data_IF_090783957167
#
_entry.id   IF_090783957167
#
_cell.length_a   1.000
_cell.length_b   1.000
_cell.length_c   1.000
_cell.angle_alpha   90.00
_cell.angle_beta   90.00
_cell.angle_gamma   90.00
#
_symmetry.space_group_name_H-M   'P 1'
#
loop_
_entity.id
_entity.type
_entity.pdbx_description
1 polymer ?
#
# COMPACT_ATOMS: atom_id res chain seq x y z
N UNK A 1 -4.71 -25.25 -15.60
CA UNK A 1 -4.52 -24.50 -13.99
C UNK A 1 -3.36 -24.26 -14.17
N UNK A 2 -2.57 -23.14 -15.26
CA UNK A 2 -1.79 -22.61 -15.18
C UNK A 2 -1.08 -21.82 -14.14
N UNK A 3 -0.46 -22.38 -13.22
CA UNK A 3 0.76 -21.41 -12.06
C UNK A 3 1.21 -20.48 -12.86
N UNK A 4 0.80 -19.29 -12.83
CA UNK A 4 1.22 -18.27 -13.74
C UNK A 4 2.24 -17.25 -13.38
N UNK A 5 3.38 -17.28 -13.68
CA UNK A 5 4.55 -16.26 -13.28
C UNK A 5 4.22 -15.30 -12.22
N UNK A 6 4.93 -15.70 -10.95
CA UNK A 6 5.00 -14.33 -9.96
C UNK A 6 4.64 -12.66 -10.38
N UNK A 7 3.00 -12.40 -10.44
CA UNK A 7 2.41 -10.80 -10.88
C UNK A 7 3.98 -9.82 -10.69
N UNK A 8 4.46 -10.29 -9.63
CA UNK A 8 5.92 -9.28 -8.84
C UNK A 8 6.90 -9.70 -10.04
N UNK A 9 7.55 -8.54 -10.29
CA UNK A 9 8.81 -8.12 -10.99
C UNK A 9 10.06 -7.86 -9.64
N UNK A 10 10.76 -8.26 -8.78
CA UNK A 10 11.28 -8.41 -7.68
C UNK A 10 12.63 -7.69 -8.11
N UNK A 11 12.82 -6.35 -7.85
CA UNK A 11 14.10 -5.19 -7.84
C UNK A 11 15.24 -6.26 -7.64
N UNK A 12 16.55 -5.71 -8.32
CA UNK A 12 17.65 -6.25 -7.93
C UNK A 12 18.04 -5.84 -6.63
N UNK A 13 17.98 -4.53 -6.20
CA UNK A 13 17.96 -4.07 -5.17
C UNK A 13 16.82 -2.84 -4.72
N UNK A 14 15.87 -3.24 -3.28
CA UNK A 14 15.09 -2.32 -2.86
C UNK A 14 15.55 -1.15 -3.34
N UNK A 15 14.61 -0.23 -3.57
CA UNK A 15 14.55 0.92 -4.06
C UNK A 15 14.01 2.30 -2.66
N UNK A 16 14.35 3.67 -2.43
CA UNK A 16 13.53 3.94 -1.80
C UNK A 16 12.35 4.83 -2.42
N UNK A 17 10.89 4.67 -1.75
CA UNK A 17 10.38 5.51 -1.92
C UNK A 17 10.47 6.95 -2.74
N UNK A 18 9.49 7.04 -3.77
CA UNK A 18 9.25 8.32 -4.61
C UNK A 18 8.99 9.36 -3.36
N UNK A 19 8.77 10.98 -3.86
CA UNK A 19 7.63 11.63 -2.87
C UNK A 19 6.46 11.53 -2.97
N UNK A 20 5.90 11.17 -4.47
CA UNK A 20 4.23 10.80 -4.34
C UNK A 20 3.64 9.86 -3.56
N UNK A 21 4.78 8.62 -3.50
CA UNK A 21 5.00 7.19 -2.79
C UNK A 21 4.93 7.96 -1.31
N UNK A 22 5.94 8.38 -0.77
CA UNK A 22 5.98 8.61 0.62
C UNK A 22 4.89 9.49 1.15
N UNK A 23 3.97 10.02 0.22
CA UNK A 23 3.05 11.05 0.68
C UNK A 23 1.82 9.98 0.62
N UNK A 24 1.22 9.57 0.04
CA UNK A 24 -0.02 8.34 -0.52
C UNK A 24 0.27 7.77 0.75
N UNK A 25 1.35 6.84 1.11
CA UNK A 25 1.56 5.80 2.45
C UNK A 25 1.36 6.59 3.83
N UNK A 26 1.90 8.24 3.81
CA UNK A 26 1.65 8.76 5.02
C UNK A 26 0.47 9.35 5.64
N UNK A 27 -0.62 9.64 4.18
CA UNK A 27 -1.93 9.85 4.46
C UNK A 27 -2.44 8.36 4.65
N UNK A 28 -2.30 7.34 4.35
CA UNK A 28 -3.15 6.44 4.39
C UNK A 28 -2.56 5.73 6.11
N UNK A 29 -1.43 5.54 6.66
CA UNK A 29 -0.69 5.58 7.98
C UNK A 29 -1.29 6.72 9.17
N UNK A 30 -1.77 7.92 8.66
CA UNK A 30 -1.89 8.89 9.81
C UNK A 30 -3.38 8.53 10.02
N UNK A 31 -4.12 7.51 8.82
CA UNK A 31 -5.53 7.40 9.58
C UNK A 31 -6.15 6.44 10.19
N UNK A 32 -5.02 5.39 10.63
CA UNK A 32 -4.60 4.44 11.62
C UNK A 32 -4.28 4.91 12.87
N UNK A 33 -3.79 6.08 13.04
CA UNK A 33 -2.85 6.54 14.15
C UNK A 33 -2.33 5.33 14.92
N UNK A 34 -1.17 4.65 14.10
CA UNK A 34 -0.33 3.73 14.72
C UNK A 34 1.23 4.38 14.68
N UNK A 35 1.92 4.39 15.83
CA UNK A 35 3.13 4.72 15.84
C UNK A 35 3.99 3.86 15.34
N UNK A 36 3.66 2.27 15.14
CA UNK A 36 4.69 1.18 14.27
C UNK A 36 4.30 2.11 12.96
N UNK A 37 3.46 1.69 12.78
CA UNK A 37 2.89 2.04 11.10
C UNK A 37 3.87 3.17 10.41
N UNK A 38 3.80 4.21 11.33
CA UNK A 38 4.17 5.64 11.27
C UNK A 38 5.95 4.99 10.31
N UNK A 39 6.22 4.50 11.53
CA UNK A 39 8.10 4.37 11.49
C UNK A 39 7.90 3.40 10.16
N UNK A 40 7.46 2.82 10.10
CA UNK A 40 7.27 1.65 8.97
C UNK A 40 7.13 2.53 7.38
N UNK A 41 6.26 3.30 7.56
CA UNK A 41 6.07 4.16 6.32
C UNK A 41 6.93 5.35 5.83
N UNK A 42 7.57 5.87 7.19
CA UNK A 42 8.78 6.33 6.78
C UNK A 42 9.85 5.86 6.36
N UNK A 43 10.37 4.60 6.63
CA UNK A 43 11.37 3.75 6.40
C UNK A 43 11.55 2.48 5.08
N UNK A 44 9.84 2.62 4.76
CA UNK A 44 9.77 1.57 3.84
C UNK A 44 10.40 1.77 2.40
N UNK A 45 10.79 0.61 1.93
CA UNK A 45 11.57 0.22 0.51
C UNK A 45 10.74 -0.27 -0.59
N UNK A 46 11.06 0.03 -1.66
CA UNK A 46 10.13 -0.95 -2.47
C UNK A 46 10.89 -1.92 -3.12
N UNK A 47 10.78 -3.06 -3.06
CA UNK A 47 10.82 -4.39 -3.00
C UNK A 47 10.77 -5.43 -4.65
N UNK A 48 9.77 -4.91 -4.92
CA UNK A 48 8.65 -5.59 -6.47
C UNK A 48 8.13 -4.42 -6.66
N UNK A 49 8.25 -4.32 -8.15
CA UNK A 49 6.70 -3.73 -9.12
C UNK A 49 5.68 -4.90 -9.70
N UNK A 50 4.86 -4.19 -9.94
CA UNK A 50 3.45 -5.41 -10.64
C UNK A 50 4.31 -5.20 -12.26
N UNK A 51 4.46 -6.61 -12.75
CA UNK A 51 4.45 -6.80 -14.12
C UNK A 51 3.27 -6.62 -14.72
N UNK A 52 2.28 -6.72 -14.46
CA UNK A 52 0.80 -6.03 -14.79
C UNK A 52 0.67 -4.67 -15.39
N UNK A 53 1.81 -3.86 -15.00
CA UNK A 53 1.98 -2.50 -15.45
C UNK A 53 1.12 -1.55 -14.51
N UNK A 54 0.19 -1.89 -13.68
CA UNK A 54 -0.32 -1.15 -12.95
C UNK A 54 1.06 -0.85 -11.78
N UNK A 55 0.37 0.44 -11.13
CA UNK A 55 1.15 0.88 -9.79
C UNK A 55 1.24 0.31 -9.04
N UNK A 56 0.92 -0.64 -8.64
CA UNK A 56 1.06 -1.66 -7.13
C UNK A 56 2.28 -1.77 -7.35
N UNK A 57 2.99 -1.61 -5.82
CA UNK A 57 4.73 -2.04 -5.52
C UNK A 57 4.55 -3.03 -4.54
N UNK A 58 5.33 -3.69 -3.92
CA UNK A 58 5.61 -4.88 -2.62
C UNK A 58 6.50 -3.83 -1.71
N UNK A 59 6.60 -3.47 -0.93
CA UNK A 59 7.35 -2.55 0.62
C UNK A 59 7.60 -3.81 1.40
N UNK A 60 8.82 -3.23 1.81
CA UNK A 60 9.17 -3.84 2.84
C UNK A 60 9.77 -2.22 3.72
N UNK A 61 9.98 -3.11 5.33
CA UNK A 61 10.24 -2.13 6.49
C UNK A 61 11.27 -3.12 6.84
N UNK A 62 12.33 -2.79 7.87
CA UNK A 62 13.18 -3.44 8.86
C UNK A 62 13.07 -3.23 10.55
N UNK A 63 11.84 -1.64 10.48
CA UNK A 63 10.74 -1.49 11.86
C UNK A 63 10.60 -2.65 12.48
N UNK A 64 10.22 -2.35 13.43
CA UNK A 64 9.34 -3.58 14.34
C UNK A 64 7.80 -3.45 13.50
N UNK A 65 7.55 -4.98 13.70
CA UNK A 65 6.28 -5.39 13.03
C UNK A 65 5.03 -4.64 14.58
N UNK A 66 3.42 -3.99 13.88
CA UNK A 66 2.70 -3.95 14.79
C UNK A 66 2.66 -5.46 15.42
N UNK A 67 1.90 -5.25 16.85
CA UNK A 67 1.91 -6.45 18.06
C UNK A 67 0.40 -6.95 17.48
N UNK A 68 0.18 -8.14 17.62
CA UNK A 68 -0.59 -8.95 16.95
C UNK A 68 -1.94 -8.25 17.51
N UNK A 69 -2.26 -8.26 18.79
CA UNK A 69 -3.48 -7.90 19.69
C UNK A 69 -3.68 -6.96 19.10
N UNK A 70 -3.24 -5.89 18.26
CA UNK A 70 -3.37 -4.59 17.62
C UNK A 70 -3.86 -4.23 16.38
N UNK A 71 -3.03 -5.39 15.56
CA UNK A 71 -3.38 -6.05 14.32
C UNK A 71 -4.65 -6.61 14.39
N UNK A 72 -5.40 -7.69 15.48
CA UNK A 72 -6.41 -7.98 15.88
C UNK A 72 -7.43 -6.86 15.82
N UNK A 73 -7.23 -5.68 16.55
CA UNK A 73 -8.31 -4.77 16.96
C UNK A 73 -8.52 -3.63 15.44
N UNK A 74 -7.31 -3.84 14.76
CA UNK A 74 -7.31 -2.55 13.24
C UNK A 74 -8.20 -3.89 12.47
N UNK A 75 -7.90 -4.71 12.44
CA UNK A 75 -9.02 -5.71 10.82
C UNK A 75 -10.13 -5.95 11.39
N UNK A 76 -10.77 -5.66 10.35
CA UNK A 76 -12.40 -5.50 10.03
C UNK A 76 -12.77 -7.03 10.64
N UNK A 77 -12.24 -7.88 10.43
CA UNK A 77 -12.72 -9.62 10.16
C UNK A 77 -11.96 -10.56 11.62
N UNK A 78 -11.30 -9.87 12.83
CA UNK A 78 -10.56 -9.64 13.95
C UNK A 78 -9.62 -10.70 13.70
N UNK A 79 -8.72 -10.45 12.44
CA UNK A 79 -7.75 -11.48 11.34
C UNK A 79 -6.31 -11.06 12.57
N UNK A 80 -5.56 -12.04 12.99
CA UNK A 80 -4.19 -11.67 13.98
C UNK A 80 -3.16 -11.29 12.93
N UNK A 81 -3.50 -11.46 11.37
CA UNK A 81 -1.93 -11.19 11.15
C UNK A 81 -2.60 -10.32 9.54
N UNK A 82 -3.82 -9.83 9.51
CA UNK A 82 -3.77 -8.75 8.49
C UNK A 82 -4.86 -7.76 8.57
N UNK A 83 -4.43 -6.45 8.43
CA UNK A 83 -5.75 -5.24 7.61
C UNK A 83 -5.13 -4.20 6.32
N UNK A 84 -6.08 -3.45 6.65
CA UNK A 84 -5.47 -2.83 4.96
C UNK A 84 -6.44 -1.39 5.30
N UNK A 85 -5.82 -0.58 4.22
CA UNK A 85 -5.96 0.91 4.98
C UNK A 85 -6.01 1.19 3.07
N UNK A 86 -7.78 1.90 2.90
CA UNK A 86 -7.75 1.97 1.65
C UNK A 86 -7.85 3.63 1.60
N UNK A 87 -7.78 4.03 0.59
CA UNK A 87 -8.07 5.61 0.22
C UNK A 87 -8.92 6.31 -1.41
N UNK A 88 -9.38 6.47 -1.52
CA UNK A 88 -9.76 7.10 -2.62
C UNK A 88 -9.55 8.34 -3.27
N UNK A 89 -9.11 8.59 -4.60
CA UNK A 89 -8.95 9.83 -4.72
C UNK A 89 -8.91 9.63 -6.54
N UNK A 90 -8.58 10.73 -7.34
CA UNK A 90 -8.94 11.02 -8.49
C UNK A 90 -7.62 11.42 -9.59
N UNK A 91 -7.41 11.42 -10.82
CA UNK A 91 -6.59 11.29 -11.29
C UNK A 91 -6.94 13.59 -12.22
N UNK A 92 -6.31 14.42 -12.85
CA UNK A 92 -6.97 14.95 -13.56
C UNK A 92 -7.81 15.14 -14.43
N UNK A 93 -8.23 14.03 -15.58
CA UNK A 93 -8.48 13.53 -16.39
C UNK A 93 -9.47 12.75 -15.86
N UNK A 94 -9.77 12.77 -14.49
CA UNK A 94 -11.43 12.39 -13.82
C UNK A 94 -11.07 10.74 -13.41
N UNK A 95 -10.07 10.34 -13.57
CA UNK A 95 -9.93 8.56 -13.42
C UNK A 95 -10.53 8.14 -11.96
N UNK A 96 -11.55 7.53 -11.12
CA UNK A 96 -11.39 7.16 -10.21
C UNK A 96 -10.53 5.97 -9.58
N UNK A 97 -9.31 6.57 -8.33
CA UNK A 97 -8.65 5.02 -8.28
C UNK A 97 -8.94 5.11 -6.73
N UNK A 98 -8.38 3.77 -6.54
CA UNK A 98 -8.42 3.46 -5.25
C UNK A 98 -6.75 2.79 -4.75
N UNK A 99 -6.62 3.45 -3.75
CA UNK A 99 -5.41 2.74 -3.24
C UNK A 99 -5.66 2.08 -1.78
N UNK A 100 -4.93 0.98 -1.74
CA UNK A 100 -5.31 0.18 -1.12
C UNK A 100 -3.45 -0.41 0.55
N UNK A 101 -3.29 0.23 1.34
CA UNK A 101 -2.17 -0.22 1.75
C UNK A 101 -2.34 -1.42 2.49
N UNK A 102 -1.84 -2.60 2.46
CA UNK A 102 -2.09 -4.10 2.99
C UNK A 102 -1.13 -3.57 4.31
N UNK A 103 -0.84 -4.60 5.61
CA UNK A 103 -0.76 -4.74 6.39
C UNK A 103 -0.18 -5.96 6.63
N UNK A 104 0.49 -7.14 6.22
CA UNK A 104 0.97 -7.81 6.87
C UNK A 104 1.46 -8.82 8.02
N UNK A 105 1.30 -9.52 8.84
CA UNK A 105 1.71 -9.79 10.05
C UNK A 105 2.55 -8.48 10.86
N UNK A 106 1.65 -7.73 10.73
CA UNK A 106 2.23 -6.01 11.27
C UNK A 106 3.01 -5.55 10.77
N UNK A 107 2.70 -5.91 9.41
CA UNK A 107 4.23 -5.14 8.10
C UNK A 107 3.83 -4.48 7.60
N UNK A 108 3.83 -3.51 6.87
CA UNK A 108 3.66 -2.74 5.38
C UNK A 108 4.08 -3.36 4.44
N UNK A 109 3.49 -4.17 4.05
CA UNK A 109 3.47 -4.90 2.85
C UNK A 109 3.57 -4.98 0.82
N UNK A 110 2.13 -4.05 0.62
CA UNK A 110 1.89 -3.40 -0.54
C UNK A 110 1.43 -2.32 -0.62
N UNK A 111 1.63 -1.38 -1.44
CA UNK A 111 0.74 -0.21 -1.99
C UNK A 111 0.24 -0.58 -3.14
N UNK A 112 -1.37 -1.44 -3.09
CA UNK A 112 -1.95 -1.70 -3.88
C UNK A 112 -2.58 -0.40 -5.39
N UNK A 113 -3.06 -0.03 -5.84
CA UNK A 113 -3.24 0.94 -6.66
C UNK A 113 -4.37 0.31 -8.27
N UNK A 114 -5.49 0.67 -7.85
CA UNK A 114 -6.74 0.07 -8.75
C UNK A 114 -7.23 1.62 -9.19
N UNK A 115 -6.86 1.59 -10.91
CA UNK A 115 -7.30 2.92 -11.43
C UNK A 115 -8.56 2.60 -12.80
N UNK A 116 -9.56 2.09 -12.73
CA UNK A 116 -10.24 1.84 -14.37
C UNK A 116 -10.12 0.01 -14.30
N UNK A 117 -9.69 -0.05 -15.27
CA UNK A 117 -9.37 -1.48 -15.76
C UNK A 117 -7.96 -2.07 -15.16
N UNK A 118 -8.17 -3.14 -14.58
CA UNK A 118 -6.81 -4.23 -14.41
C UNK A 118 -5.72 -3.81 -15.36
N UNK A 119 -4.49 -3.51 -14.71
CA UNK A 119 -2.96 -2.95 -15.48
C UNK A 119 -3.15 -2.09 -15.78
N UNK A 120 -3.90 -0.95 -15.65
CA UNK A 120 -3.77 0.63 -16.02
C UNK A 120 -2.86 1.15 -14.80
N UNK A 121 -1.79 1.59 -15.54
CA UNK A 121 -1.01 2.35 -14.79
C UNK A 121 -1.25 4.01 -14.36
N UNK A 122 -0.84 4.32 -12.72
CA UNK A 122 -1.18 5.73 -12.80
C UNK A 122 -0.73 6.54 -12.21
N UNK A 123 -0.21 7.93 -12.46
CA UNK A 123 0.88 8.87 -11.85
C UNK A 123 0.26 9.18 -10.34
N UNK A 124 1.27 8.28 -9.64
CA UNK A 124 0.69 8.34 -8.13
C UNK A 124 0.57 10.41 -7.51
N UNK A 125 1.89 10.83 -8.47
CA UNK A 125 2.33 12.03 -8.54
C UNK A 125 0.43 12.86 -8.67
N UNK A 126 0.16 12.46 -9.68
CA UNK A 126 -1.11 13.61 -10.48
C UNK A 126 -2.32 12.62 -9.19
N UNK A 127 -2.39 12.17 -8.52
CA UNK A 127 -3.27 11.95 -7.54
C UNK A 127 -3.73 13.17 -6.59
N UNK A 128 -5.01 13.65 -6.83
CA UNK A 128 -5.32 14.65 -5.87
C UNK A 128 -5.53 14.10 -4.75
N UNK A 129 -5.48 14.84 -3.26
CA UNK A 129 -5.14 14.26 -2.09
C UNK A 129 -6.76 13.40 -1.74
N UNK A 130 -5.94 11.89 -1.14
CA UNK A 130 -6.39 10.79 -0.36
C UNK A 130 -7.98 11.17 0.09
N UNK A 131 -9.36 11.15 -0.49
CA UNK A 131 -10.41 11.16 0.62
C UNK A 131 -10.90 9.77 1.09
N UNK A 132 -12.03 9.95 1.76
CA UNK A 132 -12.58 8.02 2.50
C UNK A 132 -11.72 7.47 3.00
N UNK A 133 -10.99 7.94 3.91
CA UNK A 133 -9.92 6.71 4.37
C UNK A 133 -9.97 5.90 5.36
N UNK A 134 -10.29 4.82 5.35
CA UNK A 134 -10.95 3.95 5.79
C UNK A 134 -9.82 2.93 6.61
N UNK A 135 -10.36 1.68 7.41
CA UNK A 135 -9.11 0.77 8.02
C UNK A 135 -10.11 -0.12 8.03
N UNK A 136 -9.77 -1.47 7.51
CA UNK A 136 -10.83 -2.87 7.30
C UNK A 136 -9.70 -4.37 7.37
#
# INVERSE_FOLDING_TARGET
>A
MQMDDPVWQMLERPRALSQAECRVIARLATAVDEPLLHRQAASATVAAVCRCGCSSIRLNSDEQPIPEPRVVELSQDDRPDYFQVNGFGHTPDLLDVQVVLHVIQGRVYELEVFAGEEGVAVSLASLSDLADVTVD
#
